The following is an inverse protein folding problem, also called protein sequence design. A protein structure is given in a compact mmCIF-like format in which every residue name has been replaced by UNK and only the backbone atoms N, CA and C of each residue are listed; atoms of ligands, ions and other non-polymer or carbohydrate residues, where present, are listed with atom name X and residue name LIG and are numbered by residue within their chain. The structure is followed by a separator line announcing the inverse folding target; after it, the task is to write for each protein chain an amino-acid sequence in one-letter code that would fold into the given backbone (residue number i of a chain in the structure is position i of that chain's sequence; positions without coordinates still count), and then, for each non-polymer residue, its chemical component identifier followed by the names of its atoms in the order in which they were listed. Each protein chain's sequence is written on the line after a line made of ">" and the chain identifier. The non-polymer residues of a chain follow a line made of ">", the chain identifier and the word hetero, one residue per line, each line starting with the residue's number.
data_IF_613779215530
#
_entry.id   IF_613779215530
#
_cell.length_a   1.000
_cell.length_b   1.000
_cell.length_c   1.000
_cell.angle_alpha   90.00
_cell.angle_beta   90.00
_cell.angle_gamma   90.00
#
_symmetry.space_group_name_H-M   'P 1'
#
loop_
_entity.id
_entity.type
_entity.pdbx_description
1 polymer ?
#
# COMPACT_ATOMS: atom_id res chain seq x y z
N UNK A 1 2.25 -4.12 -21.90
CA UNK A 1 2.16 -2.60 -20.97
C UNK A 1 2.69 -2.83 -19.50
N UNK A 2 3.96 -2.47 -19.56
CA UNK A 2 4.83 -2.43 -18.21
C UNK A 2 4.04 -1.40 -17.38
N UNK A 3 3.51 -1.86 -16.47
CA UNK A 3 2.88 -1.46 -14.98
C UNK A 3 4.06 -0.47 -14.50
N UNK A 4 4.13 0.93 -14.49
CA UNK A 4 5.58 1.57 -13.77
C UNK A 4 5.38 1.10 -12.98
N UNK A 5 6.79 0.77 -12.57
CA UNK A 5 7.38 0.37 -10.99
C UNK A 5 6.91 0.95 -9.98
N UNK A 6 6.34 0.93 -9.04
CA UNK A 6 6.19 1.81 -8.15
C UNK A 6 7.33 2.78 -7.50
N UNK A 7 7.22 3.73 -7.21
CA UNK A 7 8.32 4.96 -6.32
C UNK A 7 8.83 4.04 -5.08
N UNK A 8 9.72 4.48 -4.47
CA UNK A 8 10.07 4.21 -3.27
C UNK A 8 9.21 4.71 -1.87
N UNK A 9 8.60 6.14 -2.25
CA UNK A 9 7.59 6.30 -1.47
C UNK A 9 5.85 5.63 -1.49
N UNK A 10 6.02 4.60 -2.77
CA UNK A 10 4.02 4.06 -2.71
C UNK A 10 4.85 3.13 -2.08
N UNK A 11 6.08 2.47 -2.19
CA UNK A 11 6.62 1.33 -1.39
C UNK A 11 6.56 1.69 0.02
N UNK A 12 6.71 2.68 0.66
CA UNK A 12 6.79 2.65 2.04
C UNK A 12 4.85 3.22 2.25
N UNK A 13 4.44 3.39 1.42
CA UNK A 13 2.93 3.91 1.87
C UNK A 13 2.80 2.18 2.12
N UNK A 14 2.86 1.30 0.99
CA UNK A 14 2.48 -0.36 0.84
C UNK A 14 2.91 -0.75 2.52
N UNK A 15 3.75 -0.71 2.62
CA UNK A 15 4.49 -1.10 4.44
C UNK A 15 3.63 -0.67 5.28
N UNK A 16 3.94 1.12 5.21
CA UNK A 16 2.65 1.29 6.49
C UNK A 16 1.32 0.86 6.66
N UNK A 17 0.29 0.86 5.21
CA UNK A 17 -0.86 -0.13 4.99
C UNK A 17 -0.90 -1.50 5.33
N UNK A 18 0.36 -2.67 5.26
CA UNK A 18 0.39 -3.92 5.72
C UNK A 18 0.66 -3.80 7.59
N UNK A 19 1.18 -2.82 7.79
CA UNK A 19 1.50 -2.55 9.33
C UNK A 19 0.77 -1.97 9.94
N UNK A 20 0.08 -0.68 9.80
CA UNK A 20 -0.83 0.20 10.22
C UNK A 20 -2.27 -0.05 9.94
N UNK A 21 -2.99 -0.38 8.43
CA UNK A 21 -4.01 -0.25 8.21
C UNK A 21 -3.81 0.82 7.43
N UNK A 22 -3.12 2.08 7.15
CA UNK A 22 -2.82 3.50 6.66
C UNK A 22 -3.26 4.86 7.85
N UNK A 23 -3.31 3.91 9.25
CA UNK A 23 -3.82 4.72 9.86
C UNK A 23 -3.37 5.89 10.57
N UNK A 24 -1.94 5.87 10.16
CA UNK A 24 -0.91 7.25 10.10
C UNK A 24 -0.38 8.31 9.00
N UNK A 25 -1.45 7.41 7.69
CA UNK A 25 -0.80 7.97 6.78
C UNK A 25 -0.79 9.81 6.83
N UNK A 26 0.22 10.74 6.20
CA UNK A 26 0.21 11.72 5.85
C UNK A 26 -0.60 12.32 4.47
N UNK A 27 -0.41 13.29 4.23
CA UNK A 27 -1.29 14.04 2.67
C UNK A 27 -0.51 13.69 2.15
N UNK A 28 0.71 13.81 1.90
CA UNK A 28 1.31 13.00 0.58
C UNK A 28 1.39 11.49 0.41
N UNK A 29 1.33 11.21 1.24
CA UNK A 29 1.04 9.47 1.44
C UNK A 29 -0.26 8.98 1.12
N UNK A 30 -1.34 9.72 1.83
CA UNK A 30 -2.91 9.82 1.17
C UNK A 30 -3.15 10.00 -0.42
N UNK A 31 -2.36 10.95 -1.15
CA UNK A 31 -2.11 10.96 -2.64
C UNK A 31 -1.57 9.59 -3.11
N UNK A 32 -0.56 8.92 -2.75
CA UNK A 32 0.23 7.96 -3.24
C UNK A 32 -1.09 6.80 -2.60
N UNK A 33 -1.40 6.43 -1.58
CA UNK A 33 -2.51 5.86 -1.35
C UNK A 33 -3.91 5.71 -2.45
N UNK A 34 -4.31 6.74 -2.62
CA UNK A 34 -5.43 7.07 -3.63
C UNK A 34 -4.69 6.08 -4.72
N UNK A 35 -3.80 6.45 -5.32
CA UNK A 35 -3.30 5.87 -6.84
C UNK A 35 -3.02 4.52 -6.15
N UNK A 36 -2.63 3.88 -5.51
CA UNK A 36 -2.47 2.53 -4.73
C UNK A 36 -3.35 1.58 -5.00
N UNK A 37 -4.80 2.73 -4.88
CA UNK A 37 -5.77 1.74 -4.50
C UNK A 37 -6.68 2.02 -6.43
N UNK A 38 -6.19 2.97 -6.76
CA UNK A 38 -6.78 3.06 -8.24
C UNK A 38 -5.74 2.28 -9.38
N UNK A 39 -4.77 1.67 -9.10
CA UNK A 39 -4.55 0.75 -9.46
C UNK A 39 -4.38 -1.38 -8.75
N UNK A 40 -4.88 -0.95 -8.04
CA UNK A 40 -5.80 -2.09 -7.46
C UNK A 40 -4.43 -2.76 -6.73
N UNK A 41 -3.60 -2.21 -6.08
CA UNK A 41 -2.54 -2.88 -4.99
C UNK A 41 -3.13 -2.77 -3.91
N UNK A 42 -3.93 -1.78 -3.47
CA UNK A 42 -4.37 -1.52 -2.10
C UNK A 42 -6.31 -1.56 -2.25
N UNK A 43 -6.86 -2.48 -1.35
CA UNK A 43 -8.22 -2.19 -1.05
C UNK A 43 -8.77 -1.67 -0.04
N UNK A 44 -9.71 -0.88 0.17
CA UNK A 44 -10.22 0.02 1.39
C UNK A 44 -11.33 -1.01 1.97
N UNK A 45 -10.37 -1.73 2.85
CA UNK A 45 -11.11 -2.96 4.11
C UNK A 45 -12.29 -1.64 4.99
N UNK A 46 -13.73 -2.37 5.17
CA UNK A 46 -14.58 -1.77 5.27
C UNK A 46 -14.61 -1.43 7.02
N UNK A 47 -14.39 -0.14 7.14
CA UNK A 47 -14.02 0.25 8.14
C UNK A 47 -15.03 1.59 8.42
N UNK A 48 -15.31 1.79 9.51
CA UNK A 48 -16.30 2.75 10.36
C UNK A 48 -16.32 4.51 8.93
N UNK A 49 -17.21 4.98 8.88
CA UNK A 49 -16.96 6.04 8.03
C UNK A 49 -16.18 7.50 8.22
N UNK A 50 -15.65 7.10 10.15
CA UNK A 50 -14.71 8.35 10.36
C UNK A 50 -13.26 7.87 10.54
N UNK A 51 -12.85 6.36 10.07
CA UNK A 51 -12.01 5.39 9.41
C UNK A 51 -11.65 4.70 8.95
N UNK A 52 -11.52 5.06 7.31
CA UNK A 52 -11.00 4.12 6.73
C UNK A 52 -9.69 3.21 6.74
N UNK A 53 -9.87 2.10 7.17
CA UNK A 53 -9.04 1.10 7.16
C UNK A 53 -8.99 0.81 5.83
N UNK A 54 -7.09 0.58 5.45
CA UNK A 54 -6.78 -0.02 4.02
C UNK A 54 -6.21 -1.30 4.76
N UNK A 55 -6.15 -2.16 3.62
CA UNK A 55 -5.43 -3.31 3.46
C UNK A 55 -4.49 -3.77 2.06
N UNK A 56 -3.73 -4.29 2.14
CA UNK A 56 -2.91 -5.07 0.13
C UNK A 56 -3.90 -5.67 -0.20
N UNK A 57 -3.62 -5.72 -1.40
CA UNK A 57 -4.07 -6.75 -2.46
C UNK A 57 -3.39 -8.40 -2.35
N UNK A 58 -3.76 -9.04 -3.37
CA UNK A 58 -2.78 -9.88 -3.55
C UNK A 58 -1.20 -9.28 -4.13
N UNK A 59 -1.86 -8.53 -5.04
CA UNK A 59 -0.86 -8.00 -6.61
C UNK A 59 0.08 -6.83 -5.36
N UNK A 60 -0.69 -5.88 -4.52
CA UNK A 60 -0.09 -5.21 -3.63
C UNK A 60 1.12 -5.91 -3.11
N UNK A 61 1.09 -7.36 -2.42
CA UNK A 61 1.55 -7.69 -1.64
C UNK A 61 2.82 -8.60 -2.57
N UNK A 62 2.42 -8.75 -3.96
CA UNK A 62 3.60 -9.46 -4.59
C UNK A 62 4.74 -8.39 -5.06
N UNK A 63 4.05 -7.02 -5.21
CA UNK A 63 4.87 -5.95 -5.29
C UNK A 63 6.14 -5.42 -4.40
N UNK A 64 5.89 -5.80 -2.43
CA UNK A 64 7.02 -5.85 -1.52
C UNK A 64 7.68 -6.48 -1.85
N UNK A 65 6.89 -8.06 -2.24
CA UNK A 65 7.93 -8.78 -2.35
C UNK A 65 8.89 -9.29 -3.27
N UNK A 66 8.69 -8.32 -4.26
CA UNK A 66 9.51 -8.32 -5.93
C UNK A 66 10.47 -7.09 -5.27
N UNK A 67 9.99 -6.06 -4.39
CA UNK A 67 11.22 -5.51 -3.87
C UNK A 67 12.20 -5.32 -2.87
N UNK A 68 11.65 -7.03 -2.35
CA UNK A 68 13.08 -7.33 -1.20
C UNK A 68 12.28 -7.15 0.11
N UNK A 69 11.16 -6.56 0.41
CA UNK A 69 10.62 -5.75 1.44
C UNK A 69 10.08 -6.69 2.58
N UNK A 70 10.21 -8.44 2.11
CA UNK A 70 9.16 -9.39 2.78
C UNK A 70 10.48 -10.50 2.59
N UNK A 71 11.50 -10.53 2.19
CA UNK A 71 12.37 -11.38 1.67
C UNK A 71 13.69 -11.45 2.68
N UNK A 72 13.48 -10.64 3.70
CA UNK A 72 14.95 -10.33 4.77
C UNK A 72 14.83 -10.57 6.08
N UNK A 73 13.95 -11.38 6.44
CA UNK A 73 13.78 -11.71 7.88
C UNK A 73 13.38 -13.26 7.50
N UNK A 74 14.13 -13.96 7.36
CA UNK A 74 14.78 -15.35 7.32
C UNK A 74 16.61 -16.19 7.45
#
# INVERSE_FOLDING_TARGET
>A
MNKPEPSDEAIAVLVDISRTAGRDLNAGQRLELDHLVSQGLVAVASGDRTRRSYQLTPEGQSVLDRRGVGANEA
#
